data_IF_000432025427
#
_entry.id   IF_000432025427
#
_cell.length_a   1.000
_cell.length_b   1.000
_cell.length_c   1.000
_cell.angle_alpha   90.00
_cell.angle_beta   90.00
_cell.angle_gamma   90.00
#
_symmetry.space_group_name_H-M   'P 1'
#
loop_
_entity.id
_entity.type
_entity.pdbx_description
1 polymer ?
#
# COMPACT_ATOMS: atom_id res chain seq x y z
N UNK A 1 6.64 12.60 2.20
CA UNK A 1 7.75 12.15 1.05
C UNK A 1 8.48 13.95 1.18
N UNK A 2 9.87 13.76 1.35
CA UNK A 2 11.23 14.43 1.69
C UNK A 2 11.21 15.99 0.74
N UNK A 3 11.17 16.79 0.99
CA UNK A 3 11.49 17.96 0.36
C UNK A 3 13.02 18.03 -0.26
N UNK A 4 13.68 17.31 -0.12
CA UNK A 4 15.20 17.54 -1.25
C UNK A 4 14.42 16.55 -2.62
N UNK A 5 13.48 15.52 -2.50
CA UNK A 5 13.28 14.70 -3.68
C UNK A 5 12.51 15.80 -5.06
N UNK A 6 11.67 16.92 -4.54
CA UNK A 6 10.77 17.59 -5.14
C UNK A 6 12.19 18.73 -5.46
N UNK A 7 13.13 19.11 -5.10
CA UNK A 7 14.01 20.45 -5.08
C UNK A 7 14.74 19.39 -6.49
N UNK A 8 14.98 18.07 -6.48
CA UNK A 8 15.90 17.80 -7.64
C UNK A 8 14.99 17.46 -8.55
N UNK A 9 13.51 17.21 -8.45
CA UNK A 9 12.42 17.06 -9.64
C UNK A 9 13.04 18.50 -10.37
N UNK A 10 12.56 19.96 -9.56
CA UNK A 10 12.08 21.13 -9.97
C UNK A 10 13.76 21.45 -10.79
N UNK A 11 14.79 20.98 -10.47
CA UNK A 11 15.72 21.17 -10.92
C UNK A 11 16.51 20.62 -12.37
N UNK A 12 15.74 19.78 -12.34
CA UNK A 12 16.55 18.77 -13.81
C UNK A 12 14.89 19.31 -14.93
N UNK A 13 14.24 19.15 -14.26
CA UNK A 13 13.27 19.63 -15.14
C UNK A 13 13.61 21.28 -16.01
N UNK A 14 14.17 22.35 -14.95
CA UNK A 14 14.54 23.16 -14.82
C UNK A 14 16.15 23.40 -16.20
N UNK A 15 16.46 22.09 -16.35
CA UNK A 15 17.69 21.52 -17.55
C UNK A 15 16.84 21.10 -18.33
N UNK A 16 15.56 20.82 -18.54
CA UNK A 16 15.40 20.33 -20.27
C UNK A 16 15.35 20.99 -21.66
N UNK A 17 16.17 19.66 -21.89
CA UNK A 17 16.70 20.32 -23.60
C UNK A 17 17.86 20.67 -23.81
N UNK A 18 18.16 21.10 -22.59
CA UNK A 18 19.80 22.17 -22.50
C UNK A 18 20.89 21.90 -22.51
N UNK A 19 21.02 20.76 -21.84
CA UNK A 19 22.37 19.57 -21.80
C UNK A 19 21.55 18.43 -22.18
N UNK A 20 23.27 17.81 -21.99
CA UNK A 20 23.57 16.51 -22.51
C UNK A 20 23.36 15.60 -20.90
N UNK A 21 23.21 14.18 -20.82
CA UNK A 21 23.24 13.35 -19.84
C UNK A 21 24.82 12.98 -19.05
N UNK A 22 26.05 13.44 -19.58
CA UNK A 22 26.95 13.59 -18.64
C UNK A 22 27.18 14.90 -18.41
N UNK A 23 26.63 15.62 -18.85
CA UNK A 23 26.63 17.18 -18.01
C UNK A 23 25.68 17.17 -17.02
N UNK A 24 24.43 16.57 -17.22
CA UNK A 24 23.11 16.49 -16.32
C UNK A 24 23.54 16.08 -15.14
N UNK A 25 24.67 14.73 -15.42
CA UNK A 25 24.96 13.85 -13.83
C UNK A 25 26.16 14.66 -12.91
N UNK A 26 27.09 15.47 -13.89
CA UNK A 26 27.78 16.03 -12.92
C UNK A 26 27.15 17.46 -12.21
N UNK A 27 26.34 18.01 -13.02
CA UNK A 27 25.52 18.91 -12.21
C UNK A 27 24.75 18.91 -11.07
N UNK A 28 23.69 17.38 -11.27
CA UNK A 28 23.06 17.26 -10.17
C UNK A 28 23.74 16.35 -8.86
N UNK A 29 25.00 15.72 -9.01
CA UNK A 29 25.66 15.24 -8.46
C UNK A 29 26.12 16.22 -7.28
N UNK A 30 26.71 17.34 -7.92
CA UNK A 30 27.50 18.49 -7.03
C UNK A 30 26.39 19.01 -6.10
N UNK A 31 24.77 19.61 -6.68
CA UNK A 31 23.94 20.38 -6.32
C UNK A 31 23.67 19.26 -4.63
N UNK A 32 23.45 18.30 -5.16
CA UNK A 32 22.57 17.51 -4.63
C UNK A 32 23.68 16.33 -2.80
N UNK A 33 24.85 16.88 -3.61
CA UNK A 33 26.46 15.93 -3.18
C UNK A 33 25.62 14.19 -2.89
N UNK A 34 25.56 14.08 -4.25
CA UNK A 34 25.13 12.44 -4.36
C UNK A 34 26.25 11.57 -4.49
N UNK A 35 26.09 10.60 -3.29
CA UNK A 35 27.06 9.26 -3.41
C UNK A 35 27.27 8.58 -4.98
N UNK A 36 28.44 8.28 -5.49
CA UNK A 36 28.09 7.49 -6.63
C UNK A 36 28.80 6.00 -6.44
N UNK A 37 27.44 5.30 -6.53
CA UNK A 37 27.99 3.37 -6.32
C UNK A 37 27.58 3.08 -7.69
N UNK A 38 28.09 2.80 -8.43
CA UNK A 38 28.90 2.38 -9.95
C UNK A 38 28.09 3.77 -11.08
N UNK A 39 26.64 3.47 -11.52
CA UNK A 39 26.00 3.75 -12.12
C UNK A 39 24.72 4.74 -11.86
N UNK A 40 24.60 4.26 -10.61
CA UNK A 40 23.45 5.34 -9.25
C UNK A 40 24.09 6.01 -8.30
N UNK A 41 23.15 7.47 -8.28
CA UNK A 41 23.59 8.27 -7.57
C UNK A 41 22.78 8.39 -6.43
N UNK A 42 22.72 8.76 -4.87
CA UNK A 42 21.82 8.33 -4.20
C UNK A 42 22.36 9.35 -3.34
N UNK A 43 21.43 9.52 -1.84
CA UNK A 43 21.79 10.43 -0.52
C UNK A 43 20.94 9.28 0.12
N UNK A 44 20.54 9.52 1.68
CA UNK A 44 19.91 8.86 2.60
C UNK A 44 18.43 8.87 2.13
N UNK A 45 18.06 9.81 0.96
CA UNK A 45 16.31 10.09 0.94
C UNK A 45 16.18 9.59 -0.74
N UNK A 46 16.86 9.93 -1.31
CA UNK A 46 16.18 9.04 -2.74
C UNK A 46 17.37 8.24 -3.46
N UNK A 47 17.62 7.64 -4.56
CA UNK A 47 18.60 7.16 -5.52
C UNK A 47 18.07 7.72 -7.35
N UNK A 48 19.55 7.95 -7.88
CA UNK A 48 18.81 8.67 -9.06
C UNK A 48 20.08 7.72 -9.97
N UNK A 49 18.96 7.11 -11.06
CA UNK A 49 20.26 6.42 -12.64
C UNK A 49 19.78 7.15 -14.36
N UNK A 50 20.87 7.72 -13.98
CA UNK A 50 20.56 8.28 -15.62
C UNK A 50 20.72 7.83 -16.86
N UNK A 51 19.78 7.54 -17.45
CA UNK A 51 19.81 7.27 -19.12
C UNK A 51 19.45 8.03 -19.53
N UNK A 52 20.05 7.71 -21.05
CA UNK A 52 19.39 8.72 -22.07
C UNK A 52 19.03 7.70 -23.65
N UNK A 53 18.05 8.71 -24.58
CA UNK A 53 17.42 8.20 -25.25
C UNK A 53 16.75 9.40 -26.39
N UNK A 54 16.75 9.42 -27.74
CA UNK A 54 15.82 9.60 -28.85
C UNK A 54 14.82 10.53 -28.28
N UNK A 55 13.87 9.48 -27.68
CA UNK A 55 12.65 9.53 -27.24
C UNK A 55 11.91 9.10 -26.14
N UNK A 56 11.47 9.45 -25.61
CA UNK A 56 10.59 8.50 -24.04
C UNK A 56 10.89 7.03 -23.98
N UNK A 57 10.54 6.45 -25.26
CA UNK A 57 10.83 5.18 -25.13
C UNK A 57 12.01 4.33 -25.02
N UNK A 58 12.51 3.75 -24.00
CA UNK A 58 14.10 3.48 -24.15
C UNK A 58 13.94 2.33 -23.72
N UNK A 59 14.70 1.27 -24.13
CA UNK A 59 14.82 -0.53 -24.02
C UNK A 59 16.16 -0.64 -23.25
N UNK A 60 17.29 0.44 -22.63
CA UNK A 60 18.58 0.45 -22.72
C UNK A 60 17.96 -0.38 -21.02
N UNK A 61 19.66 -1.00 -21.26
CA UNK A 61 19.45 -1.70 -19.54
C UNK A 61 20.14 -0.42 -18.71
N UNK A 62 18.77 -0.60 -17.44
CA UNK A 62 18.93 0.60 -16.48
C UNK A 62 20.06 -0.01 -15.71
N UNK A 63 19.48 -0.87 -14.60
CA UNK A 63 20.66 -1.61 -13.66
C UNK A 63 20.04 -3.24 -13.65
N UNK A 64 20.91 -4.22 -12.59
CA UNK A 64 20.49 -5.19 -11.78
C UNK A 64 19.59 -5.19 -10.85
N UNK A 65 19.12 -6.19 -10.96
CA UNK A 65 17.65 -6.29 -9.98
C UNK A 65 18.21 -6.31 -8.52
N UNK A 66 19.64 -6.81 -8.20
CA UNK A 66 20.51 -7.24 -6.85
C UNK A 66 20.87 -5.76 -6.89
N UNK A 67 20.92 -4.75 -7.60
CA UNK A 67 21.84 -3.63 -7.17
C UNK A 67 20.66 -2.81 -6.78
N UNK A 68 19.43 -2.45 -7.60
CA UNK A 68 17.93 -2.43 -7.16
C UNK A 68 17.96 -2.90 -5.74
N UNK A 69 17.62 -3.65 -5.07
CA UNK A 69 17.35 -4.33 -4.09
C UNK A 69 18.12 -3.07 -2.74
N UNK A 70 19.20 -2.92 -2.98
CA UNK A 70 19.83 -1.60 -1.96
C UNK A 70 19.25 -0.53 -1.91
N UNK A 71 18.51 0.22 -2.86
CA UNK A 71 18.06 1.00 -2.99
C UNK A 71 16.52 1.47 -2.95
N UNK A 72 15.61 0.12 -2.91
CA UNK A 72 14.29 -0.26 -3.19
C UNK A 72 13.44 0.67 -1.97
N UNK A 73 14.11 0.50 -0.96
CA UNK A 73 13.72 1.28 0.36
C UNK A 73 13.36 2.61 0.66
N UNK A 74 13.82 3.31 -0.75
CA UNK A 74 13.81 4.92 -0.72
C UNK A 74 13.31 4.71 -2.38
N UNK A 75 12.88 6.20 -2.22
CA UNK A 75 12.73 6.94 -3.99
C UNK A 75 13.60 6.93 -4.96
N UNK A 76 13.83 5.49 -6.04
CA UNK A 76 14.67 5.36 -7.17
C UNK A 76 14.56 5.63 -7.81
N UNK A 77 14.69 6.59 -9.11
CA UNK A 77 14.11 7.35 -9.78
C UNK A 77 15.27 6.92 -11.24
N UNK A 78 14.29 6.86 -12.50
CA UNK A 78 15.12 6.58 -13.13
C UNK A 78 15.38 8.30 -13.98
N UNK A 79 16.48 8.69 -14.49
CA UNK A 79 16.47 10.10 -15.27
C UNK A 79 16.23 9.81 -16.21
N UNK A 80 15.35 9.72 -17.54
CA UNK A 80 15.48 9.38 -18.97
C UNK A 80 15.76 10.81 -19.69
N UNK A 81 17.67 11.58 -19.61
CA UNK A 81 17.72 12.39 -20.89
C UNK A 81 17.42 12.41 -22.20
N UNK A 82 16.37 13.15 -22.84
CA UNK A 82 16.23 13.29 -24.31
C UNK A 82 16.46 14.59 -25.00
N UNK A 83 16.74 14.43 -26.18
CA UNK A 83 17.23 16.13 -26.56
C UNK A 83 16.16 17.53 -26.37
N UNK A 84 15.02 17.15 -25.98
CA UNK A 84 14.06 18.20 -25.79
C UNK A 84 13.40 18.06 -24.19
N UNK A 85 13.71 16.74 -23.34
CA UNK A 85 13.28 16.76 -22.14
C UNK A 85 13.63 15.88 -21.47
N UNK A 86 13.63 16.06 -19.86
CA UNK A 86 14.37 14.81 -19.12
C UNK A 86 13.21 14.47 -18.76
N UNK A 87 12.90 12.83 -18.71
CA UNK A 87 11.61 12.09 -18.50
C UNK A 87 12.24 11.81 -16.53
N UNK A 88 11.48 11.69 -15.64
CA UNK A 88 11.63 11.39 -14.52
C UNK A 88 10.45 9.50 -13.96
N UNK A 89 10.67 8.81 -14.21
CA UNK A 89 10.23 7.52 -13.28
C UNK A 89 10.17 6.95 -12.30
N UNK A 90 9.90 6.19 -11.33
CA UNK A 90 10.02 5.75 -10.13
C UNK A 90 10.49 4.51 -10.73
N UNK A 91 11.38 3.47 -10.60
CA UNK A 91 11.73 2.41 -11.08
C UNK A 91 12.15 1.44 -9.49
N UNK A 92 11.57 1.76 -8.46
CA UNK A 92 11.26 0.53 -7.46
C UNK A 92 10.62 -0.57 -7.74
N UNK A 93 11.12 -2.05 -7.49
CA UNK A 93 10.07 -2.70 -7.68
C UNK A 93 8.68 -2.86 -8.16
N UNK A 94 7.44 -2.23 -7.29
CA UNK A 94 6.56 -1.97 -7.51
C UNK A 94 6.21 -1.53 -9.04
N UNK A 95 7.09 -0.65 -9.00
CA UNK A 95 7.23 0.10 -10.96
C UNK A 95 7.47 -0.91 -12.04
N UNK A 96 7.98 -1.91 -11.76
CA UNK A 96 8.88 -3.27 -12.62
C UNK A 96 7.65 -3.98 -13.34
N UNK A 97 7.56 -3.87 -14.05
CA UNK A 97 6.45 -4.75 -14.81
C UNK A 97 7.12 -6.57 -15.52
N UNK A 98 8.19 -6.77 -15.44
CA UNK A 98 9.44 -7.61 -15.31
C UNK A 98 10.76 -7.38 -15.18
N UNK A 99 11.66 -8.66 -14.99
CA UNK A 99 12.94 -8.50 -15.05
C UNK A 99 12.92 -9.27 -16.47
N UNK A 100 14.59 -8.41 -17.17
CA UNK A 100 14.90 -8.87 -18.22
C UNK A 100 15.97 -9.34 -18.64
N UNK A 101 16.47 -9.49 -19.60
CA UNK A 101 18.29 -10.36 -20.14
C UNK A 101 19.14 -10.98 -18.69
N UNK A 102 19.19 -12.07 -18.75
CA UNK A 102 19.82 -13.22 -18.03
C UNK A 102 19.04 -13.66 -16.84
N UNK A 103 17.63 -13.90 -16.85
CA UNK A 103 16.78 -13.66 -15.97
C UNK A 103 16.41 -15.71 -16.14
N UNK A 104 16.99 -16.03 -16.68
CA UNK A 104 16.78 -17.47 -16.83
C UNK A 104 16.70 -18.42 -15.31
N UNK A 105 17.42 -17.75 -15.20
CA UNK A 105 17.85 -18.53 -13.04
C UNK A 105 16.78 -17.17 -12.16
N UNK A 106 16.22 -16.42 -12.81
CA UNK A 106 15.16 -15.77 -11.87
C UNK A 106 14.51 -16.39 -10.96
N UNK A 107 14.76 -16.56 -9.29
CA UNK A 107 14.44 -17.42 -8.41
C UNK A 107 14.27 -16.60 -7.54
N UNK A 108 13.25 -16.49 -6.57
CA UNK A 108 13.08 -15.47 -5.14
C UNK A 108 14.76 -15.80 -4.34
N UNK A 109 15.04 -17.09 -4.47
CA UNK A 109 16.62 -17.27 -4.09
C UNK A 109 17.67 -17.31 -4.85
N UNK A 110 17.52 -16.50 -6.09
CA UNK A 110 18.38 -16.17 -6.99
C UNK A 110 17.84 -14.93 -7.88
N UNK A 111 18.17 -13.76 -7.51
CA UNK A 111 18.03 -12.25 -7.96
C UNK A 111 18.58 -11.91 -9.17
N UNK A 112 18.72 -12.88 -9.55
CA UNK A 112 20.16 -12.17 -10.99
C UNK A 112 19.08 -12.14 -12.36
N UNK A 113 19.42 -10.89 -12.88
CA UNK A 113 18.29 -10.28 -14.19
C UNK A 113 18.80 -9.06 -14.50
N UNK A 114 18.29 -8.24 -14.84
CA UNK A 114 18.29 -6.87 -15.62
C UNK A 114 17.01 -6.38 -15.70
N UNK A 115 16.88 -4.95 -15.28
CA UNK A 115 15.66 -3.72 -15.71
C UNK A 115 16.19 -2.82 -16.81
N UNK A 116 15.45 -2.96 -17.81
CA UNK A 116 15.63 -2.36 -18.86
C UNK A 116 14.17 -1.43 -18.80
N UNK A 117 14.67 -0.39 -19.77
CA UNK A 117 13.45 1.08 -19.71
C UNK A 117 12.14 0.77 -19.87
N UNK A 118 12.03 -0.22 -21.09
CA UNK A 118 11.05 -0.60 -21.24
C UNK A 118 10.20 -1.44 -20.25
N UNK A 119 10.72 -2.18 -19.36
CA UNK A 119 10.53 -3.18 -17.73
C UNK A 119 9.52 -1.78 -17.04
N UNK A 120 10.08 -0.14 -17.08
CA UNK A 120 9.40 0.40 -16.37
C UNK A 120 8.01 1.16 -16.71
N UNK A 121 7.25 0.53 -15.58
CA UNK A 121 5.59 1.22 -15.97
C UNK A 121 5.41 2.50 -15.65
N UNK A 122 5.10 2.70 -17.28
CA UNK A 122 4.84 4.40 -17.03
C UNK A 122 3.10 4.79 -16.86
N UNK A 123 2.03 3.97 -16.40
CA UNK A 123 1.02 4.07 -15.84
C UNK A 123 0.78 3.03 -14.61
N UNK A 124 0.94 2.83 -13.66
CA UNK A 124 0.28 1.94 -12.50
C UNK A 124 -0.89 2.20 -11.69
N UNK A 125 -1.76 1.48 -12.30
CA UNK A 125 -3.28 1.44 -11.51
C UNK A 125 -4.24 2.78 -11.96
N UNK A 126 -3.94 3.33 -13.37
CA UNK A 126 -4.33 4.68 -13.69
C UNK A 126 -3.23 5.89 -13.57
N UNK A 127 -2.81 5.47 -12.38
CA UNK A 127 -1.80 7.00 -11.94
C UNK A 127 -0.18 6.53 -12.77
N UNK A 128 -0.23 7.76 -13.15
CA UNK A 128 0.75 8.46 -14.39
C UNK A 128 1.94 8.03 -13.41
N UNK A 129 3.10 7.40 -14.20
CA UNK A 129 4.48 7.19 -13.14
C UNK A 129 5.40 8.35 -13.31
N UNK A 130 4.99 9.56 -12.65
CA UNK A 130 5.57 11.33 -13.37
C UNK A 130 5.85 11.77 -11.71
N UNK A 131 6.72 12.86 -11.94
CA UNK A 131 6.91 14.03 -10.50
C UNK A 131 5.72 14.00 -9.61
N UNK A 132 4.52 14.61 -10.68
CA UNK A 132 3.56 14.87 -9.33
C UNK A 132 3.22 13.63 -8.96
N UNK A 133 2.84 12.27 -9.25
CA UNK A 133 2.52 11.51 -8.57
C UNK A 133 3.41 10.71 -7.69
N UNK A 134 4.64 11.14 -7.65
CA UNK A 134 6.15 10.13 -7.18
C UNK A 134 5.49 10.10 -5.24
N UNK A 135 4.95 10.77 -4.73
CA UNK A 135 4.58 10.70 -3.43
C UNK A 135 2.90 9.58 -2.93
N UNK A 136 2.02 9.73 -4.36
CA UNK A 136 0.93 8.25 -4.15
C UNK A 136 1.74 7.12 -4.36
N UNK A 137 2.72 7.23 -5.37
CA UNK A 137 3.35 6.21 -5.94
C UNK A 137 4.15 5.04 -5.12
N UNK A 138 5.34 5.83 -4.58
CA UNK A 138 6.18 5.34 -3.42
C UNK A 138 5.27 4.94 -1.97
N UNK A 139 3.97 5.87 -1.93
CA UNK A 139 3.82 5.43 -0.67
C UNK A 139 3.09 3.86 -0.82
N UNK A 140 2.13 3.09 -2.44
CA UNK A 140 2.08 2.03 -2.17
C UNK A 140 3.31 1.45 -2.27
N UNK A 141 4.19 1.43 -2.94
CA UNK A 141 5.32 1.05 -2.93
C UNK A 141 6.24 0.32 -1.52
N UNK A 142 6.15 1.28 -0.62
CA UNK A 142 6.44 1.48 0.64
C UNK A 142 6.26 0.14 1.41
N UNK A 143 4.72 0.12 1.23
CA UNK A 143 3.61 -1.31 2.18
C UNK A 143 4.02 -2.57 1.85
N UNK A 144 4.72 -2.78 0.41
CA UNK A 144 4.88 -3.97 -0.04
C UNK A 144 6.33 -4.18 -0.33
N UNK A 145 7.52 -3.50 -0.57
CA UNK A 145 8.60 -2.90 -0.77
C UNK A 145 9.05 -4.68 -1.29
N UNK A 146 10.40 -4.50 -1.80
CA UNK A 146 11.57 -5.30 -2.21
C UNK A 146 11.10 -6.89 -2.41
N UNK A 147 10.50 -7.50 -1.41
CA UNK A 147 10.41 -9.39 -0.89
C UNK A 147 8.97 -8.98 -1.65
N UNK A 148 8.32 -8.34 -1.29
CA UNK A 148 6.52 -8.54 -1.82
C UNK A 148 6.59 -8.17 -3.15
N UNK A 149 7.78 -7.59 -3.88
CA UNK A 149 7.17 -7.72 -5.07
C UNK A 149 7.87 -8.78 -5.81
N UNK A 150 9.39 -9.57 -5.31
CA UNK A 150 10.18 -9.99 -6.16
C UNK A 150 9.46 -11.73 -6.47
N UNK A 151 8.30 -12.20 -5.78
CA UNK A 151 7.73 -13.04 -6.16
C UNK A 151 7.26 -13.15 -7.41
N UNK A 152 6.10 -11.56 -7.63
CA UNK A 152 5.37 -11.23 -9.01
C UNK A 152 6.60 -11.17 -9.78
N UNK A 153 7.70 -10.62 -9.45
CA UNK A 153 8.64 -10.52 -10.64
C UNK A 153 9.35 -11.66 -11.27
N UNK A 154 9.52 -12.77 -10.41
CA UNK A 154 9.47 -13.94 -11.21
C UNK A 154 9.01 -14.53 -11.96
N UNK A 155 7.44 -14.90 -11.20
CA UNK A 155 6.46 -14.99 -12.04
C UNK A 155 6.48 -14.35 -13.36
N UNK A 156 6.14 -13.05 -13.58
CA UNK A 156 6.29 -12.57 -14.87
C UNK A 156 7.11 -12.28 -15.91
N UNK A 157 8.19 -12.47 -15.21
CA UNK A 157 9.45 -12.99 -15.97
C UNK A 157 9.63 -15.02 -16.52
N UNK A 158 8.87 -15.68 -15.75
CA UNK A 158 9.23 -16.81 -16.42
C UNK A 158 8.13 -17.65 -16.82
N UNK A 159 7.27 -16.88 -16.43
CA UNK A 159 6.03 -17.28 -17.21
C UNK A 159 4.93 -18.21 -16.76
N UNK A 160 5.55 -18.05 -15.31
CA UNK A 160 4.89 -19.26 -14.35
C UNK A 160 3.14 -19.29 -14.24
N UNK A 161 2.61 -20.48 -14.08
CA UNK A 161 0.89 -19.95 -14.02
C UNK A 161 0.65 -20.24 -12.63
N UNK A 162 -0.05 -19.53 -11.91
CA UNK A 162 -0.11 -19.87 -10.75
C UNK A 162 -0.61 -21.25 -10.47
N UNK A 163 -0.03 -21.49 -8.79
CA UNK A 163 -0.19 -22.76 -8.30
C UNK A 163 -1.22 -22.70 -6.81
N UNK A 164 -2.31 -22.84 -6.84
CA UNK A 164 -3.33 -22.70 -5.83
C UNK A 164 -4.70 -22.87 -5.88
N UNK A 165 -5.47 -22.76 -5.16
CA UNK A 165 -6.81 -22.89 -5.36
C UNK A 165 -7.50 -21.31 -4.78
N UNK A 166 -8.06 -20.58 -6.08
CA UNK A 166 -8.71 -19.39 -5.35
C UNK A 166 -9.98 -19.32 -5.13
N UNK A 167 -10.69 -17.95 -4.42
CA UNK A 167 -12.29 -18.45 -3.86
C UNK A 167 -13.08 -18.78 -5.17
N UNK A 168 -13.22 -19.89 -5.45
CA UNK A 168 -14.29 -19.75 -6.48
C UNK A 168 -15.93 -19.73 -6.60
N UNK A 169 -16.51 -18.27 -7.06
CA UNK A 169 -17.61 -17.28 -6.71
C UNK A 169 -18.94 -18.79 -7.38
N UNK A 170 -19.77 -19.08 -6.84
CA UNK A 170 -20.58 -19.95 -6.95
C UNK A 170 -22.01 -18.73 -7.76
N UNK A 171 -22.91 -18.66 -8.12
CA UNK A 171 -23.82 -18.24 -8.69
C UNK A 171 -24.54 -17.78 -7.34
N UNK A 172 -25.10 -18.60 -7.06
CA UNK A 172 -25.62 -18.10 -5.78
C UNK A 172 -24.73 -16.97 -5.41
N UNK A 173 -23.33 -17.12 -4.49
CA UNK A 173 -22.71 -16.14 -4.07
C UNK A 173 -22.55 -15.18 -4.71
N UNK A 174 -22.45 -14.93 -6.12
CA UNK A 174 -22.59 -13.58 -6.95
C UNK A 174 -23.92 -12.62 -6.55
N UNK A 175 -24.99 -13.35 -6.72
CA UNK A 175 -26.39 -12.74 -6.05
C UNK A 175 -26.34 -12.17 -4.32
N UNK A 176 -25.76 -12.46 -3.55
CA UNK A 176 -25.36 -11.97 -2.27
C UNK A 176 -24.09 -10.98 -2.41
N UNK A 177 -23.44 -11.00 -2.68
CA UNK A 177 -22.18 -10.20 -3.37
C UNK A 177 -22.32 -9.02 -3.38
N UNK A 178 -23.58 -9.00 -4.81
CA UNK A 178 -23.61 -7.61 -5.29
C UNK A 178 -24.57 -6.99 -4.73
N UNK A 179 -25.47 -7.86 -2.86
CA UNK A 179 -25.72 -7.11 -2.46
C UNK A 179 -25.43 -6.69 -1.32
N UNK A 180 -24.09 -6.56 -1.03
CA UNK A 180 -23.44 -6.47 -0.15
C UNK A 180 -23.03 -4.51 0.45
N UNK A 181 -23.48 -3.93 -1.08
CA UNK A 181 -23.55 -2.45 -0.97
C UNK A 181 -24.84 -1.92 -0.33
N UNK A 182 -25.74 -2.81 -0.61
CA UNK A 182 -27.12 -2.29 0.11
C UNK A 182 -27.45 -2.63 1.71
N UNK A 183 -26.89 -3.77 2.07
CA UNK A 183 -26.43 -3.87 3.01
C UNK A 183 -26.04 -3.11 4.21
N UNK A 184 -24.42 -2.58 3.44
CA UNK A 184 -23.38 -1.46 3.85
C UNK A 184 -24.68 -0.16 4.27
N UNK A 185 -25.20 -0.06 3.02
CA UNK A 185 -26.17 1.40 2.69
C UNK A 185 -26.81 1.09 4.47
N UNK A 186 -27.54 0.54 4.66
CA UNK A 186 -28.84 -0.17 5.22
C UNK A 186 -28.04 0.06 6.96
N UNK A 187 -27.04 -0.73 6.77
CA UNK A 187 -26.05 -0.80 8.51
C UNK A 187 -25.78 0.61 8.98
N UNK A 188 -25.05 1.01 8.10
CA UNK A 188 -24.42 2.64 8.06
C UNK A 188 -25.17 3.83 9.01
N UNK A 189 -26.45 3.66 8.78
CA UNK A 189 -27.96 4.62 9.47
C UNK A 189 -28.37 3.81 10.53
N UNK A 190 -28.06 2.35 10.94
CA UNK A 190 -28.73 1.51 11.54
C UNK A 190 -28.02 2.16 13.37
N UNK A 191 -28.70 1.53 14.02
CA UNK A 191 -28.61 1.40 15.88
C UNK A 191 -27.31 0.37 16.09
N UNK A 192 -27.15 -0.60 15.13
CA UNK A 192 -26.01 -1.39 15.28
C UNK A 192 -24.66 -0.77 14.98
N UNK A 193 -25.08 0.18 13.97
CA UNK A 193 -23.40 1.17 13.51
C UNK A 193 -23.17 1.83 14.38
N UNK A 194 -24.27 2.69 15.45
CA UNK A 194 -24.11 3.64 16.53
C UNK A 194 -23.36 2.37 17.49
N UNK A 195 -23.72 1.46 17.78
CA UNK A 195 -23.32 0.97 18.66
C UNK A 195 -22.19 0.38 18.34
N UNK A 196 -21.90 -0.53 17.48
CA UNK A 196 -20.31 -0.66 16.84
C UNK A 196 -19.36 0.42 17.15
N UNK A 197 -19.66 1.23 16.74
CA UNK A 197 -18.95 2.72 16.66
C UNK A 197 -18.37 3.02 17.79
N UNK A 198 -19.15 3.35 18.75
CA UNK A 198 -19.20 3.78 20.42
C UNK A 198 -18.54 2.47 20.95
N UNK A 199 -18.48 1.40 21.00
CA UNK A 199 -17.70 0.48 21.66
C UNK A 199 -16.01 0.61 20.97
N UNK A 200 -16.11 0.65 19.64
CA UNK A 200 -14.62 1.08 19.58
C UNK A 200 -14.30 1.67 19.66
N UNK A 201 -14.73 3.31 19.64
CA UNK A 201 -14.17 4.77 20.66
C UNK A 201 -14.13 4.90 21.52
N UNK A 202 -14.63 3.52 22.21
CA UNK A 202 -14.58 3.76 24.10
C UNK A 202 -12.99 2.31 24.36
N UNK A 203 -13.11 1.74 23.57
CA UNK A 203 -12.15 0.55 23.62
C UNK A 203 -10.46 1.78 22.99
N UNK A 204 -10.77 2.18 22.22
CA UNK A 204 -9.37 3.18 21.92
C UNK A 204 -9.41 4.30 22.75
N UNK A 205 -10.64 5.11 23.31
CA UNK A 205 -9.81 5.52 24.24
C UNK A 205 -9.98 5.16 25.36
N UNK A 206 -10.02 4.22 26.01
CA UNK A 206 -9.57 3.62 27.00
C UNK A 206 -7.78 3.11 27.14
N UNK A 207 -7.52 2.95 26.19
CA UNK A 207 -6.19 2.98 25.73
C UNK A 207 -5.07 3.76 25.01
N UNK A 208 -5.36 4.70 24.99
CA UNK A 208 -5.07 6.41 23.99
C UNK A 208 -4.45 6.37 24.20
N UNK A 209 -3.28 6.14 25.78
CA UNK A 209 -1.92 6.35 26.02
C UNK A 209 -1.32 5.21 25.62
N UNK A 210 -1.53 3.92 25.60
CA UNK A 210 -0.77 3.13 25.18
C UNK A 210 -0.59 3.09 23.48
N UNK A 211 -1.73 2.96 22.55
CA UNK A 211 -1.87 3.48 21.09
C UNK A 211 -0.65 4.47 21.03
N UNK A 212 -0.61 5.71 21.79
CA UNK A 212 0.68 6.78 21.46
C UNK A 212 1.79 5.64 21.58
N UNK A 213 1.86 5.37 22.78
CA UNK A 213 3.53 4.58 23.06
C UNK A 213 3.86 3.52 21.68
N UNK A 214 2.38 2.81 21.18
CA UNK A 214 3.06 2.02 20.26
C UNK A 214 2.64 2.17 18.97
N UNK A 215 2.77 3.69 18.84
CA UNK A 215 2.94 4.98 17.73
C UNK A 215 4.28 5.35 17.52
N UNK A 216 5.28 5.22 18.39
CA UNK A 216 6.76 5.36 18.11
C UNK A 216 7.79 4.18 17.95
N UNK A 217 6.85 3.08 17.83
CA UNK A 217 7.61 2.02 17.37
C UNK A 217 8.03 2.14 15.36
N UNK A 218 9.39 2.15 15.21
CA UNK A 218 9.86 2.46 13.80
C UNK A 218 8.93 1.47 12.92
N UNK A 219 9.23 -0.16 13.15
CA UNK A 219 8.53 -0.70 12.49
C UNK A 219 7.58 -0.66 12.08
N UNK A 220 6.83 0.01 10.97
CA UNK A 220 5.25 0.05 10.65
C UNK A 220 4.43 -1.48 10.91
N UNK A 221 5.19 -2.48 10.36
CA UNK A 221 3.98 -3.76 10.37
C UNK A 221 4.39 -4.28 11.96
N UNK A 222 5.18 -3.83 12.82
CA UNK A 222 4.99 -4.56 14.17
C UNK A 222 4.08 -2.91 14.95
N UNK A 223 4.65 -1.79 14.64
CA UNK A 223 3.25 -0.89 14.93
C UNK A 223 1.78 -1.47 14.73
N UNK A 224 1.88 -1.19 13.76
CA UNK A 224 0.08 -1.74 13.17
C UNK A 224 -0.50 -2.97 14.17
N UNK A 225 0.25 -3.81 13.72
CA UNK A 225 -0.37 -5.43 14.48
C UNK A 225 -0.11 -4.85 16.10
N UNK A 226 0.59 -4.33 16.94
CA UNK A 226 0.37 -3.86 18.09
C UNK A 226 -0.68 -3.29 18.52
N UNK A 227 -0.94 -2.11 17.37
CA UNK A 227 -2.13 -1.05 18.22
C UNK A 227 -3.70 -1.98 17.79
N UNK A 228 -3.58 -2.87 16.60
CA UNK A 228 -4.61 -3.51 16.50
C UNK A 228 -5.16 -4.74 17.53
N UNK A 229 -4.13 -5.19 18.23
CA UNK A 229 -4.20 -5.92 19.13
C UNK A 229 -4.99 -5.34 20.61
N UNK A 230 -3.73 -4.16 21.19
CA UNK A 230 -4.73 -3.39 21.99
C UNK A 230 -6.27 -2.80 21.78
N UNK A 231 -6.49 -2.57 20.35
CA UNK A 231 -7.48 -2.05 20.60
C UNK A 231 -8.65 -3.53 20.06
N UNK A 232 -8.64 -5.02 19.49
CA UNK A 232 -9.07 -6.06 18.93
C UNK A 232 -8.92 -7.21 19.60
N UNK A 233 -7.56 -7.27 20.58
CA UNK A 233 -7.23 -8.68 20.95
C UNK A 233 -8.20 -9.27 22.02
N UNK A 234 -8.11 -10.50 21.84
CA UNK A 234 -9.44 -11.28 22.57
C UNK A 234 -8.17 -12.15 24.18
N UNK A 235 -7.10 -11.77 24.05
CA UNK A 235 -6.64 -12.48 25.09
C UNK A 235 -5.78 -11.36 26.37
N UNK A 236 -6.45 -10.62 27.09
CA UNK A 236 -5.89 -9.88 28.09
C UNK A 236 -4.87 -9.52 28.92
N UNK A 237 -4.61 -11.04 29.23
CA UNK A 237 -3.30 -11.25 29.89
C UNK A 237 -2.14 -10.37 28.63
N UNK A 238 -1.99 -11.28 27.53
CA UNK A 238 -1.54 -10.97 26.29
C UNK A 238 -1.45 -8.86 25.86
N UNK A 239 -2.36 -8.68 26.47
CA UNK A 239 -2.20 -7.19 26.12
C UNK A 239 -1.97 -6.60 26.99
N UNK A 240 -1.89 -6.81 28.34
CA UNK A 240 -1.36 -6.42 29.79
C UNK A 240 0.11 -6.34 29.56
N UNK A 241 0.52 -7.31 29.04
CA UNK A 241 1.92 -7.79 28.80
C UNK A 241 2.41 -7.27 27.94
N UNK A 242 1.91 -7.04 26.72
CA UNK A 242 2.54 -5.73 25.62
C UNK A 242 2.36 -4.27 26.06
N UNK A 243 1.28 -3.62 26.78
CA UNK A 243 1.02 -2.33 27.27
C UNK A 243 2.07 -2.35 28.60
N UNK A 244 2.68 -3.08 29.53
CA UNK A 244 3.80 -3.27 30.29
C UNK A 244 5.10 -3.16 29.33
N UNK A 245 5.13 -3.61 28.27
CA UNK A 245 6.19 -3.64 27.40
C UNK A 245 6.65 -2.40 27.40
N UNK A 246 5.43 -1.47 26.55
CA UNK A 246 5.71 -0.03 26.04
C UNK A 246 5.75 1.06 26.88
N UNK A 247 5.07 0.67 28.22
CA UNK A 247 5.47 1.24 28.99
C UNK A 247 6.92 1.49 29.63
N UNK A 248 7.35 0.51 30.24
CA UNK A 248 8.58 0.43 30.36
C UNK A 248 9.96 0.54 29.42
N UNK A 249 9.35 1.06 28.10
CA UNK A 249 10.42 1.48 26.68
C UNK A 249 11.36 -0.45 26.65
N UNK A 250 10.72 -1.58 27.06
CA UNK A 250 11.32 -3.04 26.92
C UNK A 250 11.48 -2.68 24.87
N UNK A 251 12.76 -3.23 24.74
CA UNK A 251 13.13 -3.17 23.46
C UNK A 251 12.80 -4.58 22.50
N UNK A 252 11.71 -4.93 23.09
CA UNK A 252 11.01 -6.27 22.90
C UNK A 252 10.25 -6.30 23.02
N UNK A 253 9.02 -5.89 22.21
CA UNK A 253 7.50 -6.65 22.04
C UNK A 253 7.52 -8.45 22.99
N UNK A 254 6.21 -8.90 23.48
CA UNK A 254 6.08 -10.05 23.26
C UNK A 254 5.72 -10.43 21.49
N UNK A 255 5.82 -11.71 21.95
CA UNK A 255 5.57 -12.19 20.19
C UNK A 255 4.03 -12.54 20.59
N UNK A 256 2.75 -12.15 19.74
CA UNK A 256 2.10 -12.48 18.92
C UNK A 256 1.55 -12.77 18.24
N UNK A 257 0.23 -14.12 17.57
CA UNK A 257 0.06 -13.87 15.81
C UNK A 257 -1.32 -13.42 16.33
N UNK A 258 -1.78 -12.75 14.81
CA UNK A 258 -3.05 -12.05 14.33
C UNK A 258 -3.58 -13.56 14.24
N UNK A 259 -4.57 -13.15 14.09
CA UNK A 259 -5.91 -14.23 13.62
C UNK A 259 -5.43 -13.76 11.65
N UNK A 260 -5.36 -14.72 10.35
CA UNK A 260 -5.06 -13.93 9.38
C UNK A 260 -6.51 -14.04 8.76
N UNK A 261 -7.42 -13.54 9.82
CA UNK A 261 -9.07 -13.38 9.15
C UNK A 261 -9.29 -12.10 8.33
N UNK A 262 -10.79 -11.47 7.56
CA UNK A 262 -10.39 -10.37 7.14
C UNK A 262 -10.79 -9.11 7.79
N UNK A 263 -11.19 -9.59 9.51
CA UNK A 263 -11.17 -8.05 9.99
C UNK A 263 -10.48 -8.32 11.24
N UNK A 264 -10.07 -7.66 12.07
CA UNK A 264 -9.25 -8.10 13.64
C UNK A 264 -10.49 -8.03 14.57
N UNK A 265 -11.87 -6.98 14.41
CA UNK A 265 -12.70 -7.18 15.43
C UNK A 265 -13.97 -7.53 14.62
N UNK A 266 -14.29 -8.76 15.26
CA UNK A 266 -16.12 -9.27 14.91
C UNK A 266 -16.94 -8.84 15.89
N UNK A 267 -18.05 -8.30 15.55
CA UNK A 267 -19.77 -8.36 16.18
C UNK A 267 -20.58 -8.23 15.45
N UNK A 268 -21.44 -9.58 16.48
CA UNK A 268 -22.52 -9.73 15.92
C UNK A 268 -24.06 -9.53 16.20
N UNK A 269 -24.70 -9.20 15.10
CA UNK A 269 -25.99 -8.50 15.82
C UNK A 269 -27.46 -9.55 14.86
N UNK A 270 -28.50 -9.22 15.57
CA UNK A 270 -29.86 -9.81 14.83
C UNK A 270 -29.58 -10.34 13.40
N UNK A 271 -29.29 -9.04 12.59
CA UNK A 271 -29.43 -8.50 11.22
C UNK A 271 -28.32 -8.80 10.63
N UNK A 272 -27.18 -8.60 11.23
CA UNK A 272 -25.50 -7.85 10.85
C UNK A 272 -24.63 -8.89 11.41
N UNK A 273 -23.90 -9.22 10.68
CA UNK A 273 -22.62 -9.78 10.90
C UNK A 273 -21.21 -9.11 10.45
N UNK A 274 -20.60 -8.37 11.54
CA UNK A 274 -19.70 -7.45 11.28
C UNK A 274 -18.26 -8.20 11.46
N UNK A 275 -17.65 -7.64 10.47
CA UNK A 275 -15.73 -7.84 10.04
C UNK A 275 -14.84 -6.44 10.35
N UNK A 276 -14.38 -6.14 11.30
CA UNK A 276 -13.93 -4.68 11.20
C UNK A 276 -12.29 -4.66 11.13
N UNK A 277 -12.10 -4.17 10.17
CA UNK A 277 -10.00 -4.04 10.17
C UNK A 277 -10.18 -3.07 10.79
N UNK A 278 -8.83 -2.72 11.67
CA UNK A 278 -8.52 -1.77 12.05
C UNK A 278 -6.86 -0.92 11.69
N UNK A 279 -7.61 0.15 11.17
CA UNK A 279 -6.46 0.72 10.48
C UNK A 279 -5.51 1.99 11.28
N UNK A 280 -4.51 2.23 11.73
CA UNK A 280 -3.67 3.27 12.12
C UNK A 280 -3.34 4.11 11.14
N UNK A 281 -3.58 5.23 11.07
CA UNK A 281 -3.42 6.17 9.92
C UNK A 281 -2.34 7.26 10.75
N UNK A 282 -0.78 7.88 11.00
CA UNK A 282 -0.64 8.18 11.18
C UNK A 282 0.13 9.65 10.39
N UNK A 283 -0.62 10.73 10.68
CA UNK A 283 -1.75 12.05 10.26
C UNK A 283 -0.38 12.95 9.64
N UNK A 284 1.35 12.57 10.01
CA UNK A 284 2.09 13.10 9.06
C UNK A 284 2.65 12.38 8.22
N UNK A 285 2.32 10.99 7.87
CA UNK A 285 2.79 9.99 6.71
C UNK A 285 2.26 9.92 5.99
N UNK A 286 2.90 9.86 4.34
CA UNK A 286 2.11 9.79 3.29
C UNK A 286 2.15 7.84 3.26
N UNK A 287 1.06 7.15 4.22
CA UNK A 287 0.81 5.97 4.18
C UNK A 287 -0.17 5.22 2.83
N UNK A 288 -0.25 4.75 2.33
CA UNK A 288 -1.38 3.48 1.74
C UNK A 288 -1.45 2.58 2.06
N UNK A 289 -2.42 2.44 2.99
CA UNK A 289 -2.54 1.24 3.62
C UNK A 289 -2.78 -0.44 2.70
N UNK A 290 -2.02 -1.26 3.24
CA UNK A 290 -2.82 -2.59 2.66
C UNK A 290 -4.37 -2.78 3.31
N UNK A 291 -5.27 -3.08 2.40
CA UNK A 291 -6.43 -3.20 2.49
C UNK A 291 -7.25 -4.32 2.91
N UNK A 292 -7.14 -5.55 2.09
CA UNK A 292 -7.90 -6.46 2.18
C UNK A 292 -7.49 -7.77 1.22
N UNK A 293 -7.79 -9.14 1.18
CA UNK A 293 -7.09 -9.97 0.02
C UNK A 293 -8.45 -10.10 -0.38
N UNK A 294 -8.64 -9.63 -1.93
CA UNK A 294 -9.80 -9.79 -2.77
C UNK A 294 -10.46 -11.18 -2.66
N UNK A 295 -9.89 -12.18 -2.52
CA UNK A 295 -10.17 -13.60 -2.10
C UNK A 295 -11.46 -13.99 -0.89
N UNK A 296 -10.84 -13.06 0.26
CA UNK A 296 -11.13 -13.61 1.96
C UNK A 296 -12.29 -12.22 1.66
N UNK A 297 -12.27 -11.47 0.97
CA UNK A 297 -13.28 -10.62 1.14
C UNK A 297 -14.75 -10.72 0.52
N UNK A 298 -14.66 -11.65 -0.76
CA UNK A 298 -15.79 -12.00 -1.49
C UNK A 298 -16.28 -12.97 -0.85
N UNK A 299 -15.37 -14.02 0.02
CA UNK A 299 -15.92 -15.32 0.37
C UNK A 299 -16.63 -14.90 1.55
N UNK A 300 -15.87 -13.36 2.21
CA UNK A 300 -17.02 -13.22 3.84
C UNK A 300 -18.50 -12.17 2.91
N UNK A 301 -18.24 -11.53 2.10
CA UNK A 301 -19.55 -10.66 1.24
C UNK A 301 -20.63 -11.59 0.60
N UNK A 302 -20.09 -13.05 0.27
CA UNK A 302 -20.97 -14.30 0.23
C UNK A 302 -21.80 -14.66 1.26
N UNK A 303 -21.59 -14.10 2.14
CA UNK A 303 -22.32 -14.33 3.83
C UNK A 303 -23.49 -13.29 3.35
N UNK A 304 -25.36 -13.78 3.82
CA UNK A 304 -26.18 -12.62 3.73
C UNK A 304 -26.16 -11.44 4.73
N UNK A 305 -25.57 -11.92 6.19
CA UNK A 305 -25.12 -11.35 6.94
C UNK A 305 -24.59 -9.89 7.16
N UNK A 306 -23.32 -10.10 5.71
CA UNK A 306 -22.20 -9.64 6.30
C UNK A 306 -22.16 -8.53 5.85
N UNK A 307 -21.47 -7.83 6.83
CA UNK A 307 -21.03 -6.08 6.61
C UNK A 307 -19.18 -5.90 6.91
N UNK A 308 -18.69 -5.72 6.03
CA UNK A 308 -17.60 -4.96 6.32
C UNK A 308 -17.09 -3.69 6.21
N UNK A 309 -16.34 -3.14 7.41
CA UNK A 309 -16.19 -1.98 7.97
C UNK A 309 -14.66 -1.70 7.75
N UNK A 310 -14.06 -0.58 8.13
CA UNK A 310 -12.63 -0.06 8.59
C UNK A 310 -12.82 0.96 9.69
N UNK A 311 -12.15 0.27 11.06
CA UNK A 311 -12.10 1.20 11.81
C UNK A 311 -10.49 1.93 11.67
N UNK A 312 -10.36 3.68 11.19
CA UNK A 312 -9.35 4.48 11.26
C UNK A 312 -9.02 4.69 12.53
N UNK A 313 -7.56 4.97 12.79
CA UNK A 313 -7.84 5.19 14.44
C UNK A 313 -5.58 6.49 13.85
N UNK A 314 -6.97 8.01 13.61
CA UNK A 314 -5.40 9.31 13.44
C UNK A 314 -5.33 9.26 14.57
N UNK A 315 -3.39 9.27 14.43
CA UNK A 315 -2.72 9.66 15.22
C UNK A 315 -1.21 10.99 14.81
N UNK A 316 -1.18 12.09 15.36
CA UNK A 316 -0.58 12.72 15.70
C UNK A 316 0.20 13.90 16.70
N UNK A 317 1.52 13.77 15.99
CA UNK A 317 2.09 14.57 17.11
C UNK A 317 2.16 14.10 18.79
N UNK A 318 1.84 12.52 18.68
CA UNK A 318 2.34 11.45 20.25
C UNK A 318 0.55 12.03 20.66
N UNK A 319 -0.84 12.29 19.72
CA UNK A 319 -1.90 12.52 20.27
C UNK A 319 -2.68 11.55 19.12
N UNK A 320 -4.13 10.47 19.91
CA UNK A 320 -5.04 9.96 19.11
C UNK A 320 -5.77 11.81 18.52
N UNK A 321 -5.68 11.81 16.80
CA UNK A 321 -6.72 12.96 16.76
C UNK A 321 -8.21 13.22 16.04
N UNK A 322 -8.28 11.72 16.07
CA UNK A 322 -9.82 11.29 15.26
C UNK A 322 -9.93 9.43 14.95
N UNK A 323 -10.79 9.57 15.37
CA UNK A 323 -11.68 8.13 15.07
C UNK A 323 -12.59 7.98 13.84
N UNK A 324 -12.88 7.05 12.95
CA UNK A 324 -13.67 6.71 12.00
C UNK A 324 -13.86 5.40 11.59
N UNK A 325 -15.21 5.17 11.50
CA UNK A 325 -15.77 3.75 11.26
C UNK A 325 -16.41 3.88 10.06
N UNK A 326 -15.66 3.51 8.99
CA UNK A 326 -16.15 4.04 7.41
C UNK A 326 -16.73 2.25 6.42
N UNK A 327 -17.54 2.43 6.02
CA UNK A 327 -18.15 1.22 5.16
C UNK A 327 -16.90 0.98 4.21
N UNK A 328 -16.60 -0.14 3.98
CA UNK A 328 -15.72 -0.47 2.29
C UNK A 328 -16.18 0.03 1.20
N UNK A 329 -17.31 0.12 1.21
CA UNK A 329 -18.28 1.33 -0.59
C UNK A 329 -18.41 2.22 0.00
N UNK A 330 -17.76 3.27 0.82
CA UNK A 330 -17.59 4.74 0.96
C UNK A 330 -17.11 4.82 -0.48
N UNK A 331 -17.43 6.10 -0.89
CA UNK A 331 -17.71 6.76 -2.47
C UNK A 331 -15.99 7.00 -2.87
N UNK A 332 -15.03 7.85 -1.60
CA UNK A 332 -14.04 8.18 -1.94
C UNK A 332 -13.24 7.15 -1.78
N UNK A 333 -13.24 6.82 -0.86
CA UNK A 333 -12.66 5.35 -0.35
C UNK A 333 -12.32 4.10 -1.34
N UNK A 334 -13.63 4.11 -1.94
CA UNK A 334 -13.56 2.70 -3.02
C UNK A 334 -13.13 3.47 -4.40
N UNK A 335 -13.81 4.56 -4.62
CA UNK A 335 -13.07 5.57 -6.21
C UNK A 335 -11.36 5.44 -6.12
N UNK A 336 -10.74 5.31 -4.65
CA UNK A 336 -8.92 5.79 -4.85
C UNK A 336 -8.82 4.32 -4.22
N UNK A 337 -9.26 3.04 -4.46
CA UNK A 337 -8.87 1.79 -3.91
C UNK A 337 -7.96 1.73 -5.18
N UNK A 338 -6.74 1.10 -4.49
CA UNK A 338 -5.66 0.51 -5.54
C UNK A 338 -5.93 -1.01 -5.81
N UNK A 339 -6.65 -1.60 -6.47
CA UNK A 339 -6.61 -3.19 -6.64
C UNK A 339 -5.04 -3.64 -7.40
N UNK A 340 -4.27 -4.36 -7.09
CA UNK A 340 -3.06 -4.77 -7.04
C UNK A 340 -3.15 -6.47 -7.15
N UNK A 341 -3.41 -6.85 -8.81
CA UNK A 341 -3.51 -7.49 -9.04
C UNK A 341 -2.27 -8.57 -9.23
N UNK A 342 -2.15 -9.86 -9.00
CA UNK A 342 -0.44 -10.22 -8.85
C UNK A 342 0.03 -10.55 -7.71
N UNK A 343 -0.12 -11.26 -6.47
CA UNK A 343 0.39 -12.19 -5.49
C UNK A 343 0.90 -13.22 -5.96
N UNK A 344 1.94 -13.67 -6.01
CA UNK A 344 2.96 -14.88 -6.28
C UNK A 344 2.67 -15.85 -5.83
N UNK A 345 2.60 -16.66 -6.49
CA UNK A 345 3.00 -18.16 -6.14
C UNK A 345 0.90 -18.89 -5.91
N UNK A 346 0.01 -17.73 -5.77
CA UNK A 346 -1.03 -18.17 -5.07
C UNK A 346 -2.63 -17.56 -6.66
N UNK A 347 -3.17 -18.39 -6.64
CA UNK A 347 -4.39 -18.47 -7.16
C UNK A 347 -5.34 -17.73 -6.62
N UNK A 348 -4.77 -16.28 -6.42
CA UNK A 348 -5.70 -15.21 -5.84
C UNK A 348 -5.85 -14.46 -7.13
N UNK A 349 -6.82 -13.49 -6.39
CA UNK A 349 -7.68 -12.36 -7.25
C UNK A 349 -6.25 -10.68 -6.60
N UNK A 350 -5.71 -11.26 -5.64
CA UNK A 350 -4.60 -9.84 -5.29
C UNK A 350 -5.47 -9.30 -4.05
N UNK A 351 -4.95 -8.02 -3.92
CA UNK A 351 -5.36 -7.30 -2.42
C UNK A 351 -5.67 -5.70 -2.99
N UNK A 352 -6.38 -5.55 -2.18
CA UNK A 352 -6.87 -3.52 -2.21
C UNK A 352 -5.49 -3.42 -1.18
N UNK A 353 -5.09 -1.56 -1.95
CA UNK A 353 -4.80 -0.84 -0.84
C UNK A 353 -5.58 0.72 -0.73
N UNK A 354 -5.41 0.78 0.13
CA UNK A 354 -6.31 2.29 0.61
C UNK A 354 -5.45 3.35 -0.16
N UNK A 355 -5.85 4.56 -0.82
CA UNK A 355 -5.33 6.05 -0.92
C UNK A 355 -5.12 6.48 0.47
N UNK A 356 -4.12 6.81 0.91
CA UNK A 356 -4.11 7.69 2.20
C UNK A 356 -4.33 9.10 2.56
N UNK A 357 -4.51 9.57 0.92
CA UNK A 357 -5.01 11.12 1.06
C UNK A 357 -6.63 10.87 1.05
N UNK A 358 -7.30 9.90 0.42
CA UNK A 358 -8.84 9.37 0.73
C UNK A 358 -9.02 9.33 2.42
N UNK A 359 -8.27 8.59 3.07
CA UNK A 359 -8.40 8.21 4.62
C UNK A 359 -7.98 9.66 5.56
N UNK A 360 -7.20 10.36 4.72
CA UNK A 360 -6.98 11.71 5.69
C UNK A 360 -8.47 12.93 5.59
N UNK A 361 -8.84 12.98 4.48
CA UNK A 361 -9.84 13.05 4.21
C UNK A 361 -11.18 12.91 5.14
N UNK A 362 -11.46 11.65 5.24
CA UNK A 362 -12.49 10.85 5.83
C UNK A 362 -12.24 11.17 7.44
N UNK A 363 -10.60 10.90 7.67
CA UNK A 363 -10.52 11.19 9.51
C UNK A 363 -10.93 12.36 9.67
N UNK A 364 -10.53 13.63 8.95
CA UNK A 364 -11.02 15.01 9.16
C UNK A 364 -12.69 15.43 9.42
N UNK A 365 -13.39 14.76 8.38
CA UNK A 365 -15.02 15.09 8.07
C UNK A 365 -15.51 13.74 7.29
N UNK A 366 -15.70 12.55 8.59
CA UNK A 366 -16.15 11.11 8.34
C UNK A 366 -17.53 10.79 7.89
N UNK A 367 -17.57 10.18 6.71
CA UNK A 367 -19.17 9.94 6.44
C UNK A 367 -19.34 8.76 5.81
N UNK A 368 -20.48 7.83 5.30
CA UNK A 368 -20.60 6.61 5.11
C UNK A 368 -21.24 6.68 3.65
N UNK A 369 -21.18 7.74 2.55
CA UNK A 369 -22.16 7.65 1.63
C UNK A 369 -21.33 6.48 0.44
N UNK A 370 -22.65 5.59 0.27
CA UNK A 370 -22.50 4.77 -0.70
C UNK A 370 -23.05 4.71 -2.28
N UNK A 371 -22.63 4.74 -3.21
CA UNK A 371 -23.58 4.42 -4.36
C UNK A 371 -23.47 3.20 -4.87
N UNK A 372 -24.76 2.63 -4.46
CA UNK A 372 -24.89 1.17 -4.86
C UNK A 372 -24.73 0.49 -5.67
N UNK A 373 -24.78 1.14 -7.14
CA UNK A 373 -24.57 1.31 -8.32
C UNK A 373 -23.29 1.02 -9.12
N UNK A 374 -22.42 2.24 -8.54
CA UNK A 374 -21.07 2.22 -8.22
C UNK A 374 -20.15 1.24 -7.40
N UNK A 375 -20.79 0.82 -6.61
CA UNK A 375 -20.13 -0.45 -5.46
C UNK A 375 -20.18 -1.65 -6.17
N UNK A 376 -21.67 -1.61 -6.64
CA UNK A 376 -22.24 -3.24 -7.31
C UNK A 376 -20.90 -3.13 -8.79
N UNK A 377 -20.79 -2.35 -9.53
CA UNK A 377 -19.43 -2.47 -10.76
C UNK A 377 -18.52 -2.73 -9.92
N UNK A 378 -17.55 -1.98 -8.92
CA UNK A 378 -16.40 -2.32 -8.58
C UNK A 378 -16.35 -4.09 -8.37
N UNK A 379 -17.33 -4.57 -7.30
CA UNK A 379 -17.12 -5.85 -6.91
C UNK A 379 -17.58 -6.54 -8.55
N UNK A 380 -18.40 -6.54 -9.74
CA UNK A 380 -18.16 -6.90 -10.74
C UNK A 380 -16.69 -6.97 -11.10
N UNK A 381 -16.11 -6.01 -11.05
CA UNK A 381 -14.86 -5.77 -11.79
C UNK A 381 -14.35 -6.54 -10.97
N UNK A 382 -14.04 -6.85 -9.71
CA UNK A 382 -13.54 -7.67 -9.02
C UNK A 382 -13.28 -8.57 -9.13
N UNK A 383 -14.56 -9.73 -9.47
CA UNK A 383 -14.94 -11.05 -9.42
C UNK A 383 -14.76 -11.46 -10.82
N UNK A 384 -14.63 -10.39 -12.45
CA UNK A 384 -13.73 -10.35 -13.34
C UNK A 384 -12.42 -11.05 -13.29
N UNK A 385 -11.58 -10.99 -12.05
CA UNK A 385 -10.33 -10.84 -12.11
C UNK A 385 -9.93 -12.93 -11.78
#
# INVERSE_FOLDING_TARGET
>A
MDSSLYRLVNFIEGLDGRIDKARLQKLVQKEFSLVKDRSVFYTDTFAIRFSSSKSASFSNTVLSLSSLQKYDDFPFIVCLNTPNKNYLFLANTTFLAKVSHSSQELREDNIRGSINGSDIVKVFNGIENKPENFAELFAIHSEIGFNGNLARLVEATNNISPSGDGYSIQEIDRGVILQAPRRAKDFVVSAEYSTLKSELDRITLKYKNDIILASLIDNVNIRGRVIEYIIAGEDDRLRDEIINALRNGTKRIPGFRTKNTLGDFVKIFDKYDTATDIKTKVMTLSSAPKAYNLDKMLEFLAKEKSIFMFYFVGIMSRQVVGQALISMFQNDLRDTTHVLKHWAGRNSRGVAQLSGQAIDTLMKEPNNDIDIAKSQSFLEGIMKL
#
